data_IF_123573860047
#
_entry.id   IF_123573860047
#
_cell.length_a   1.000
_cell.length_b   1.000
_cell.length_c   1.000
_cell.angle_alpha   90.00
_cell.angle_beta   90.00
_cell.angle_gamma   90.00
#
_symmetry.space_group_name_H-M   'P 1'
#
loop_
_entity.id
_entity.type
_entity.pdbx_description
1 polymer ?
#
# COMPACT_ATOMS: atom_id res chain seq x y z
N UNK A 1 2.88 -41.01 22.58
CA UNK A 1 3.03 -41.19 21.24
C UNK A 1 1.39 -40.91 20.52
N UNK A 2 1.48 -39.97 20.03
CA UNK A 2 2.40 -38.98 19.26
C UNK A 2 2.31 -38.15 18.18
N UNK A 3 1.20 -37.64 18.21
CA UNK A 3 0.75 -36.37 16.93
C UNK A 3 1.21 -35.21 16.92
N UNK A 4 2.48 -35.13 16.46
CA UNK A 4 3.01 -33.83 16.67
C UNK A 4 4.36 -33.86 15.26
N UNK A 5 4.17 -34.84 14.29
CA UNK A 5 4.76 -34.82 13.18
C UNK A 5 4.31 -35.68 12.10
N UNK A 6 3.20 -34.43 11.68
CA UNK A 6 1.96 -34.71 10.37
C UNK A 6 2.43 -33.09 9.63
N UNK A 7 2.88 -32.41 10.01
CA UNK A 7 2.89 -31.32 9.44
C UNK A 7 4.07 -30.98 8.98
N UNK A 8 5.27 -31.66 8.70
CA UNK A 8 6.23 -31.58 7.69
C UNK A 8 6.08 -31.99 6.38
N UNK A 9 5.41 -32.47 5.81
CA UNK A 9 4.76 -33.41 4.93
C UNK A 9 4.02 -32.98 3.49
N UNK A 10 3.69 -31.83 4.07
CA UNK A 10 2.89 -31.00 2.97
C UNK A 10 3.91 -30.31 2.15
N UNK A 11 3.13 -30.58 0.95
CA UNK A 11 4.35 -29.70 -0.45
C UNK A 11 3.92 -28.61 -0.44
N UNK A 12 5.37 -27.85 -0.30
CA UNK A 12 5.10 -26.59 -0.07
C UNK A 12 4.60 -25.65 -1.72
N UNK A 13 4.13 -25.01 -1.35
CA UNK A 13 3.44 -24.22 -2.33
C UNK A 13 4.04 -23.63 -3.69
N UNK A 14 3.99 -23.25 -4.89
CA UNK A 14 4.52 -23.02 -6.31
C UNK A 14 5.46 -22.02 -5.71
N UNK A 15 6.23 -21.31 -6.05
CA UNK A 15 6.96 -20.36 -5.67
C UNK A 15 6.16 -19.17 -7.31
N UNK A 16 6.04 -17.72 -6.48
CA UNK A 16 5.00 -17.18 -7.32
C UNK A 16 5.75 -16.84 -8.90
N UNK A 17 5.53 -16.94 -10.49
CA UNK A 17 6.36 -16.46 -11.31
C UNK A 17 6.92 -15.01 -11.64
N UNK A 18 8.49 -15.03 -11.52
CA UNK A 18 8.71 -13.40 -11.74
C UNK A 18 9.74 -13.17 -10.41
N UNK A 19 9.84 -14.30 -9.27
CA UNK A 19 11.09 -13.70 -8.09
C UNK A 19 11.95 -14.61 -8.46
N UNK A 20 13.20 -14.04 -9.10
CA UNK A 20 14.52 -14.91 -8.73
C UNK A 20 15.75 -14.63 -7.20
N UNK A 21 14.83 -15.25 -6.20
CA UNK A 21 15.19 -15.07 -5.00
C UNK A 21 16.78 -15.50 -5.35
N UNK A 22 18.06 -14.93 -4.88
CA UNK A 22 19.19 -15.43 -4.93
C UNK A 22 19.38 -16.98 -4.20
N UNK A 23 20.44 -17.69 -4.08
CA UNK A 23 20.51 -19.18 -3.63
C UNK A 23 20.98 -18.55 -2.18
N UNK A 24 20.05 -18.86 -0.93
CA UNK A 24 20.64 -18.33 0.18
C UNK A 24 22.00 -18.76 0.84
N UNK A 25 22.88 -18.15 0.93
CA UNK A 25 24.29 -18.15 1.27
C UNK A 25 24.16 -19.84 2.17
N UNK A 26 25.57 -20.42 2.30
CA UNK A 26 25.66 -21.62 2.37
C UNK A 26 25.65 -21.47 3.97
N UNK A 27 24.74 -22.64 4.98
CA UNK A 27 25.01 -22.48 6.15
C UNK A 27 26.41 -22.51 6.59
N UNK A 28 27.13 -22.15 7.98
CA UNK A 28 28.74 -22.15 8.30
C UNK A 28 28.79 -23.36 8.42
N UNK A 29 30.00 -24.39 8.35
CA UNK A 29 30.10 -25.34 8.94
C UNK A 29 30.18 -25.69 10.01
N UNK A 30 28.90 -26.36 10.83
CA UNK A 30 28.74 -27.06 11.88
C UNK A 30 30.16 -28.07 12.40
N UNK A 31 31.23 -27.83 12.90
CA UNK A 31 32.11 -28.60 13.45
C UNK A 31 31.09 -29.67 14.49
N UNK A 32 30.87 -30.68 13.82
CA UNK A 32 30.29 -31.68 14.57
C UNK A 32 31.05 -32.76 14.48
N UNK A 33 32.45 -32.57 15.08
CA UNK A 33 33.24 -34.06 15.15
C UNK A 33 34.68 -33.66 16.44
N UNK A 34 33.87 -34.17 17.55
CA UNK A 34 34.78 -34.81 18.52
C UNK A 34 33.80 -35.30 19.41
N UNK A 35 33.41 -36.39 19.46
CA UNK A 35 33.43 -37.56 20.87
C UNK A 35 34.81 -37.83 20.89
N UNK A 36 35.69 -36.68 22.01
CA UNK A 36 36.83 -37.44 22.75
C UNK A 36 36.24 -36.48 24.45
N UNK A 37 35.91 -37.44 25.33
CA UNK A 37 36.39 -37.85 26.39
C UNK A 37 36.91 -36.62 27.41
N UNK A 38 35.90 -37.16 28.61
CA UNK A 38 36.20 -36.28 30.08
C UNK A 38 37.94 -36.27 30.52
N UNK A 39 38.64 -35.96 29.80
CA UNK A 39 39.83 -35.45 30.90
C UNK A 39 40.11 -33.88 31.29
N UNK A 40 40.52 -33.54 32.82
CA UNK A 40 40.61 -32.70 33.61
C UNK A 40 41.70 -32.46 33.74
N UNK A 41 42.74 -31.64 32.87
CA UNK A 41 43.83 -31.24 33.55
C UNK A 41 44.14 -29.53 33.93
N UNK A 42 44.58 -28.80 34.76
CA UNK A 42 44.90 -27.56 35.12
C UNK A 42 46.55 -27.60 34.60
N UNK A 43 46.72 -26.65 34.13
CA UNK A 43 47.54 -26.11 34.24
C UNK A 43 47.99 -24.45 33.89
N UNK A 44 48.63 -23.49 34.78
CA UNK A 44 48.80 -22.07 34.97
C UNK A 44 50.24 -21.56 33.79
N UNK A 45 50.12 -20.73 33.77
CA UNK A 45 51.27 -19.73 34.32
C UNK A 45 51.61 -18.94 33.14
N UNK A 46 52.12 -17.76 33.57
CA UNK A 46 53.00 -16.39 33.48
C UNK A 46 52.40 -15.26 32.65
N UNK A 47 52.26 -13.98 33.35
CA UNK A 47 52.72 -12.79 33.43
C UNK A 47 53.44 -12.01 32.12
N UNK A 48 52.74 -10.94 31.71
CA UNK A 48 52.68 -9.65 31.92
C UNK A 48 54.44 -9.17 31.23
N UNK A 49 54.22 -7.90 30.77
CA UNK A 49 54.81 -6.63 30.73
C UNK A 49 53.96 -5.71 29.63
N UNK A 50 54.58 -4.17 30.44
CA UNK A 50 54.35 -3.08 29.60
C UNK A 50 53.14 -2.30 29.30
N UNK A 51 52.88 -0.88 29.55
CA UNK A 51 53.15 -0.13 30.97
C UNK A 51 52.13 0.96 30.89
N UNK A 52 52.25 0.99 32.22
CA UNK A 52 50.88 2.18 32.92
C UNK A 52 51.40 3.75 32.12
N UNK A 53 50.42 3.74 31.23
CA UNK A 53 50.57 5.42 31.28
C UNK A 53 49.21 5.73 31.55
N UNK A 54 48.95 6.09 32.59
CA UNK A 54 47.67 6.34 33.57
C UNK A 54 47.38 7.76 33.24
N UNK A 55 47.60 8.56 32.08
CA UNK A 55 47.48 9.90 32.03
C UNK A 55 46.39 9.88 30.92
N UNK A 56 44.96 10.27 31.12
CA UNK A 56 43.89 10.39 30.26
C UNK A 56 43.64 8.98 29.09
N UNK A 57 43.28 8.06 30.18
CA UNK A 57 42.36 7.11 29.75
C UNK A 57 41.18 7.40 30.54
N UNK A 58 40.72 8.51 30.92
CA UNK A 58 39.45 8.50 31.55
C UNK A 58 38.52 8.20 30.58
N UNK A 59 37.51 7.50 30.82
CA UNK A 59 36.31 6.76 30.77
C UNK A 59 36.06 7.81 29.56
N UNK A 60 35.03 8.98 30.26
CA UNK A 60 35.28 10.43 29.69
C UNK A 60 35.75 10.90 28.67
N UNK A 61 37.23 10.99 28.27
CA UNK A 61 37.20 11.02 26.91
C UNK A 61 37.74 10.26 26.17
N UNK A 62 37.70 8.70 26.45
CA UNK A 62 37.43 7.28 25.26
C UNK A 62 36.06 7.96 24.88
N UNK A 63 35.02 8.30 25.67
CA UNK A 63 33.62 8.02 25.77
C UNK A 63 33.55 9.31 24.47
N UNK A 64 33.90 10.45 24.72
CA UNK A 64 33.48 11.70 23.86
C UNK A 64 34.18 11.26 22.88
N UNK A 65 35.54 10.84 22.32
CA UNK A 65 36.25 10.25 21.21
C UNK A 65 35.44 9.32 20.49
N UNK A 66 34.83 8.28 20.86
CA UNK A 66 33.57 7.21 20.34
C UNK A 66 32.69 8.29 20.11
N UNK A 67 32.07 9.01 20.62
CA UNK A 67 30.73 10.00 20.20
C UNK A 67 31.21 11.12 19.26
N UNK A 68 32.55 11.44 19.23
CA UNK A 68 32.77 12.16 17.99
C UNK A 68 33.25 11.19 16.60
N UNK A 69 33.13 10.49 16.41
CA UNK A 69 33.51 9.35 15.70
C UNK A 69 32.24 8.78 15.00
N UNK A 70 31.14 8.37 15.90
CA UNK A 70 30.15 7.75 15.88
C UNK A 70 28.81 8.85 15.48
N UNK A 71 28.57 8.59 14.21
CA UNK A 71 27.77 9.71 14.08
C UNK A 71 26.05 9.35 14.43
N UNK A 72 26.33 8.09 15.19
CA UNK A 72 24.54 7.58 15.73
C UNK A 72 24.40 8.12 16.84
N UNK A 73 25.39 8.36 17.89
CA UNK A 73 25.43 9.32 19.41
C UNK A 73 25.70 10.42 19.30
N UNK A 74 25.23 11.33 18.03
CA UNK A 74 24.67 12.51 18.10
C UNK A 74 24.02 13.10 19.36
N UNK A 75 24.21 14.54 19.83
CA UNK A 75 23.55 15.14 20.57
C UNK A 75 22.14 14.76 20.54
N UNK A 76 21.47 14.57 19.73
CA UNK A 76 20.34 15.21 19.12
C UNK A 76 19.90 13.66 19.06
N UNK A 77 20.47 12.29 18.78
CA UNK A 77 20.03 10.79 19.15
C UNK A 77 20.05 10.63 20.59
N UNK A 78 20.53 11.43 21.77
CA UNK A 78 20.44 11.55 22.66
C UNK A 78 18.95 12.21 23.28
N UNK A 79 19.17 13.25 22.68
CA UNK A 79 17.50 14.23 23.24
C UNK A 79 16.22 13.16 22.70
N UNK A 80 16.62 12.81 21.44
CA UNK A 80 15.26 12.06 21.20
C UNK A 80 15.08 11.03 21.75
N UNK A 81 15.73 9.99 22.55
CA UNK A 81 15.74 8.69 23.27
C UNK A 81 15.20 9.55 24.85
N UNK A 82 15.83 10.52 25.41
CA UNK A 82 14.91 10.71 26.89
C UNK A 82 13.42 11.39 26.41
N UNK A 83 13.85 11.94 24.95
CA UNK A 83 11.85 12.52 25.06
C UNK A 83 10.84 11.21 24.78
N UNK A 84 11.75 10.42 23.90
CA UNK A 84 11.34 8.67 23.89
C UNK A 84 10.55 8.14 25.08
N UNK A 85 11.31 8.15 26.23
CA UNK A 85 11.20 7.47 27.42
C UNK A 85 10.10 8.18 28.09
N UNK A 86 10.37 9.62 28.42
CA UNK A 86 9.09 10.54 29.38
C UNK A 86 8.02 10.34 28.49
N UNK A 87 7.78 10.19 27.27
CA UNK A 87 6.41 10.15 26.89
C UNK A 87 5.62 8.75 27.11
N UNK A 88 6.22 7.61 26.69
CA UNK A 88 6.42 5.92 27.30
C UNK A 88 5.87 6.54 29.02
N UNK A 89 6.97 6.83 29.69
CA UNK A 89 6.54 7.33 30.91
C UNK A 89 5.09 7.99 31.47
N UNK A 90 4.48 8.57 30.64
CA UNK A 90 3.42 9.77 31.18
C UNK A 90 2.46 8.82 30.09
N UNK A 91 2.29 8.26 29.13
CA UNK A 91 1.12 7.81 28.46
C UNK A 91 0.82 8.52 27.60
N UNK A 92 1.41 9.62 27.60
CA UNK A 92 1.26 10.54 26.34
C UNK A 92 1.70 11.00 25.17
N UNK A 93 1.05 9.82 24.46
CA UNK A 93 1.38 9.65 23.25
C UNK A 93 1.24 10.71 22.46
N UNK A 94 2.25 11.70 22.49
CA UNK A 94 2.12 13.07 21.57
C UNK A 94 2.10 12.93 20.25
N UNK A 95 1.66 13.88 19.43
CA UNK A 95 1.21 14.35 18.47
C UNK A 95 2.17 13.29 17.18
N UNK A 96 1.35 13.01 15.92
CA UNK A 96 2.27 11.93 15.03
C UNK A 96 3.56 12.45 14.45
N UNK A 97 3.52 13.75 14.59
CA UNK A 97 4.46 14.73 14.09
C UNK A 97 5.65 14.66 15.34
N UNK A 98 5.42 14.36 16.37
CA UNK A 98 6.36 14.56 17.56
C UNK A 98 7.14 13.08 17.70
N UNK A 99 6.53 12.01 17.15
CA UNK A 99 7.09 10.37 17.51
C UNK A 99 7.88 10.21 15.78
N UNK A 100 7.52 11.07 15.06
CA UNK A 100 8.45 10.73 14.01
C UNK A 100 9.72 11.66 13.53
N UNK A 101 9.87 12.50 14.15
CA UNK A 101 10.89 14.01 14.68
C UNK A 101 12.33 13.28 14.33
N UNK A 102 12.18 11.83 14.51
CA UNK A 102 13.64 11.21 14.22
C UNK A 102 13.64 10.70 12.67
N UNK A 103 12.40 10.30 11.64
CA UNK A 103 12.55 9.89 10.23
C UNK A 103 12.17 10.56 9.37
N UNK A 104 11.53 11.72 10.12
CA UNK A 104 11.79 13.13 9.03
C UNK A 104 12.74 13.61 8.75
N UNK A 105 13.63 14.25 8.06
CA UNK A 105 14.33 15.17 7.58
C UNK A 105 14.27 16.20 8.69
N UNK A 106 15.84 16.97 8.60
CA UNK A 106 15.64 18.43 9.01
C UNK A 106 14.74 19.46 9.28
N UNK A 107 14.57 20.05 10.10
CA UNK A 107 13.86 21.13 10.39
C UNK A 107 12.80 21.63 9.21
N UNK A 108 13.66 21.84 8.10
CA UNK A 108 13.04 22.24 6.90
C UNK A 108 11.56 21.22 6.13
N UNK A 109 11.93 20.12 6.47
CA UNK A 109 10.82 18.89 6.21
C UNK A 109 9.49 19.34 6.88
N UNK A 110 9.83 19.76 8.38
CA UNK A 110 8.85 19.87 8.95
C UNK A 110 7.96 21.25 8.65
N UNK A 111 9.22 22.11 8.04
CA UNK A 111 8.86 23.64 7.52
C UNK A 111 7.62 23.58 6.47
N UNK A 112 8.39 22.51 5.15
CA UNK A 112 7.62 21.62 3.97
C UNK A 112 6.42 21.73 3.91
N UNK A 113 6.37 20.90 5.06
CA UNK A 113 4.89 19.76 5.40
C UNK A 113 3.60 21.21 5.49
N UNK A 114 4.10 21.81 6.90
CA UNK A 114 3.51 22.90 7.23
C UNK A 114 2.90 23.70 5.87
N UNK A 115 3.84 24.08 5.34
CA UNK A 115 3.59 25.08 4.11
C UNK A 115 2.87 24.63 3.20
N UNK A 116 3.57 23.17 2.94
CA UNK A 116 2.22 22.35 2.00
C UNK A 116 0.95 22.14 2.30
N UNK A 117 0.34 22.09 3.62
CA UNK A 117 -0.81 21.96 3.94
C UNK A 117 -1.36 23.74 4.38
N UNK A 118 -1.04 24.40 4.52
CA UNK A 118 -1.17 25.51 4.21
C UNK A 118 -1.81 26.04 2.60
N UNK A 119 -0.96 25.81 1.52
CA UNK A 119 -0.85 25.77 0.55
C UNK A 119 -2.32 24.91 -0.07
N UNK A 120 -2.03 23.71 0.47
CA UNK A 120 -3.37 22.65 -0.21
C UNK A 120 -4.87 23.82 0.92
N UNK A 121 -4.60 24.37 1.68
CA UNK A 121 -5.92 24.78 2.69
C UNK A 121 -6.16 25.89 1.99
N UNK A 122 -5.27 27.06 1.48
CA UNK A 122 -5.87 28.10 0.47
C UNK A 122 -6.41 27.63 -0.57
N UNK A 123 -5.50 27.06 -1.19
CA UNK A 123 -6.09 26.35 -2.75
C UNK A 123 -7.95 25.75 -2.54
N UNK A 124 -7.83 25.11 -1.17
CA UNK A 124 -9.20 24.47 -1.26
C UNK A 124 -10.40 25.36 -0.48
N UNK A 125 -9.93 26.87 0.06
CA UNK A 125 -10.33 27.87 0.55
C UNK A 125 -10.86 29.34 -0.62
N UNK A 126 -10.34 28.64 -1.45
CA UNK A 126 -10.76 30.01 -2.54
C UNK A 126 -11.71 29.04 -3.59
N UNK A 127 -12.64 29.83 -3.06
CA UNK A 127 -14.10 29.29 -3.80
C UNK A 127 -14.00 29.20 -5.56
N UNK A 128 -13.95 28.57 -6.62
CA UNK A 128 -14.19 28.77 -7.90
C UNK A 128 -14.93 29.72 -8.53
N UNK A 129 -14.14 30.89 -8.66
CA UNK A 129 -14.60 31.86 -9.36
C UNK A 129 -15.33 31.64 -10.81
N UNK A 130 -16.07 31.24 -11.41
CA UNK A 130 -16.41 31.55 -12.59
C UNK A 130 -17.06 32.95 -13.09
N UNK A 131 -15.47 32.92 -14.17
CA UNK A 131 -15.78 34.31 -14.82
C UNK A 131 -16.63 34.28 -16.04
N UNK A 132 -17.46 34.74 -16.21
CA UNK A 132 -18.30 34.42 -17.49
C UNK A 132 -17.86 35.17 -18.60
N UNK A 133 -16.77 34.77 -19.59
CA UNK A 133 -15.90 34.70 -20.31
C UNK A 133 -17.24 35.38 -21.03
N UNK A 134 -17.37 37.03 -21.85
CA UNK A 134 -19.07 37.12 -22.34
C UNK A 134 -18.60 36.98 -23.82
N UNK A 135 -19.46 36.09 -24.35
CA UNK A 135 -19.62 35.54 -25.67
C UNK A 135 -19.32 36.47 -26.43
N UNK A 136 -18.96 35.86 -27.63
CA UNK A 136 -18.81 37.00 -28.54
C UNK A 136 -20.43 36.69 -29.39
N UNK A 137 -20.86 37.81 -29.96
CA UNK A 137 -22.40 38.28 -30.67
C UNK A 137 -22.49 37.53 -31.88
N UNK A 138 -22.92 36.30 -31.71
CA UNK A 138 -23.32 35.51 -33.02
C UNK A 138 -24.14 35.62 -32.95
N UNK A 139 -24.53 36.13 -34.47
CA UNK A 139 -25.83 36.39 -35.13
C UNK A 139 -26.71 34.76 -35.14
N UNK A 140 -28.18 35.00 -35.19
CA UNK A 140 -29.33 33.89 -34.65
C UNK A 140 -29.65 33.00 -35.81
N UNK A 141 -28.65 32.66 -36.79
CA UNK A 141 -28.72 31.53 -37.39
C UNK A 141 -27.71 30.57 -37.97
N UNK A 142 -27.26 30.00 -36.72
CA UNK A 142 -26.41 28.69 -36.81
C UNK A 142 -27.11 27.46 -35.29
N UNK A 143 -27.45 27.40 -35.04
CA UNK A 143 -26.99 25.96 -34.04
C UNK A 143 -26.63 24.97 -34.41
N UNK A 144 -25.43 25.89 -33.96
CA UNK A 144 -24.17 24.73 -33.86
C UNK A 144 -24.73 23.76 -32.67
N UNK A 145 -25.62 22.46 -32.79
CA UNK A 145 -25.32 21.42 -31.74
C UNK A 145 -23.64 21.03 -30.89
N UNK A 146 -23.57 21.72 -29.66
CA UNK A 146 -22.73 21.77 -28.64
C UNK A 146 -22.93 20.09 -28.43
N UNK A 147 -22.15 19.77 -29.38
CA UNK A 147 -21.98 18.34 -28.42
C UNK A 147 -21.14 18.47 -27.61
N UNK A 148 -21.16 18.66 -26.60
CA UNK A 148 -21.15 18.31 -25.28
C UNK A 148 -20.17 17.49 -25.02
N UNK A 149 -18.80 17.60 -25.24
CA UNK A 149 -17.96 16.79 -24.78
C UNK A 149 -17.80 16.49 -23.19
N UNK A 150 -19.17 15.63 -23.51
CA UNK A 150 -19.40 14.92 -21.61
C UNK A 150 -18.30 14.56 -21.32
N UNK A 151 -17.67 15.09 -19.97
CA UNK A 151 -16.75 14.53 -19.44
C UNK A 151 -16.48 12.31 -19.58
N UNK A 152 -15.83 12.29 -20.15
CA UNK A 152 -15.51 10.82 -20.43
C UNK A 152 -16.38 9.84 -20.21
N UNK A 153 -17.82 9.27 -20.61
CA UNK A 153 -18.42 9.01 -19.42
C UNK A 153 -17.99 7.74 -19.22
N UNK A 154 -16.92 7.29 -18.06
CA UNK A 154 -16.44 6.15 -17.62
C UNK A 154 -17.25 5.13 -17.24
N UNK A 155 -18.49 4.99 -17.03
CA UNK A 155 -19.85 4.54 -16.82
C UNK A 155 -19.56 3.20 -18.32
N UNK A 156 -20.15 4.21 -19.33
CA UNK A 156 -20.13 4.05 -20.78
C UNK A 156 -18.44 2.47 -21.02
N UNK A 157 -17.28 2.75 -20.56
CA UNK A 157 -16.59 2.07 -20.61
C UNK A 157 -16.67 1.21 -19.75
N UNK A 158 -16.96 1.11 -18.32
CA UNK A 158 -17.17 0.24 -17.07
C UNK A 158 -18.78 -0.86 -17.89
N UNK A 159 -19.31 -0.29 -18.91
CA UNK A 159 -20.10 -1.28 -19.27
C UNK A 159 -19.82 -2.32 -20.21
N UNK A 160 -18.45 -1.64 -21.11
CA UNK A 160 -18.00 -2.17 -21.85
C UNK A 160 -17.36 -3.33 -21.27
N UNK A 161 -16.55 -2.93 -20.29
CA UNK A 161 -15.61 -4.33 -19.44
C UNK A 161 -16.50 -5.12 -18.92
N UNK A 162 -17.50 -4.74 -18.38
CA UNK A 162 -18.80 -5.71 -17.67
C UNK A 162 -19.14 -6.77 -18.75
N UNK A 163 -19.48 -6.12 -20.22
CA UNK A 163 -20.20 -6.66 -21.03
C UNK A 163 -19.39 -7.69 -21.64
N UNK A 164 -17.89 -7.58 -21.69
CA UNK A 164 -16.76 -8.40 -22.33
C UNK A 164 -16.92 -9.78 -21.23
N UNK A 165 -16.88 -9.12 -19.79
CA UNK A 165 -16.41 -10.14 -19.10
C UNK A 165 -17.70 -11.09 -18.42
N UNK A 166 -19.06 -10.58 -18.94
CA UNK A 166 -19.99 -11.58 -19.50
C UNK A 166 -20.00 -12.23 -20.42
N UNK A 167 -19.52 -12.33 -21.52
CA UNK A 167 -19.48 -12.96 -22.60
C UNK A 167 -18.34 -13.72 -22.70
N UNK A 168 -17.06 -13.41 -21.79
CA UNK A 168 -16.86 -14.69 -21.41
C UNK A 168 -17.02 -15.57 -20.54
N UNK A 169 -18.04 -15.35 -20.18
CA UNK A 169 -18.96 -16.59 -18.90
C UNK A 169 -18.80 -17.91 -20.03
N UNK A 170 -19.06 -19.05 -19.29
CA UNK A 170 -19.56 -20.18 -19.89
C UNK A 170 -21.14 -19.87 -20.48
N UNK A 171 -21.38 -20.61 -21.25
CA UNK A 171 -22.76 -20.60 -21.69
C UNK A 171 -23.75 -21.07 -20.81
N UNK A 172 -23.49 -21.80 -19.88
CA UNK A 172 -24.39 -22.30 -18.67
C UNK A 172 -25.02 -21.38 -17.96
N UNK A 173 -23.98 -20.21 -17.94
CA UNK A 173 -24.09 -19.12 -16.80
C UNK A 173 -24.49 -18.13 -17.81
N UNK A 174 -24.46 -17.67 -19.10
CA UNK A 174 -24.73 -16.73 -20.03
C UNK A 174 -26.51 -17.13 -20.59
N UNK A 175 -27.18 -18.30 -20.21
CA UNK A 175 -28.22 -18.75 -20.68
C UNK A 175 -28.96 -18.46 -19.26
N UNK A 176 -28.27 -18.64 -18.34
CA UNK A 176 -29.11 -18.46 -16.77
C UNK A 176 -29.41 -17.10 -16.81
N UNK A 177 -28.31 -16.00 -17.15
CA UNK A 177 -28.05 -14.55 -17.47
C UNK A 177 -29.44 -14.10 -18.08
N UNK A 178 -29.21 -14.74 -19.00
CA UNK A 178 -30.05 -13.97 -20.26
C UNK A 178 -32.02 -14.44 -19.51
N UNK A 179 -31.81 -15.41 -19.11
CA UNK A 179 -33.69 -15.89 -18.29
C UNK A 179 -33.55 -15.04 -16.88
N UNK A 180 -32.73 -14.57 -16.73
CA UNK A 180 -32.76 -13.49 -14.91
C UNK A 180 -33.38 -12.22 -15.75
N UNK A 181 -34.33 -11.66 -14.29
CA UNK A 181 -34.85 -10.59 -14.66
C UNK A 181 -33.72 -9.09 -14.65
N UNK A 182 -32.44 -9.54 -14.39
CA UNK A 182 -30.97 -8.82 -14.60
C UNK A 182 -30.62 -8.51 -16.09
N UNK A 183 -30.87 -9.80 -17.13
CA UNK A 183 -30.84 -9.25 -17.96
C UNK A 183 -31.68 -8.01 -18.92
N UNK A 184 -32.44 -7.85 -18.39
CA UNK A 184 -33.48 -6.52 -18.52
C UNK A 184 -33.09 -5.25 -18.66
N UNK A 185 -32.99 -5.04 -17.26
CA UNK A 185 -31.65 -3.75 -16.84
C UNK A 185 -30.53 -3.78 -18.06
N UNK A 186 -29.98 -5.17 -17.83
CA UNK A 186 -28.65 -5.10 -18.79
C UNK A 186 -29.15 -4.36 -20.39
N UNK A 187 -29.98 -5.19 -20.84
CA UNK A 187 -30.37 -4.38 -22.20
C UNK A 187 -31.04 -3.30 -21.77
N UNK A 188 -31.25 -2.41 -20.89
CA UNK A 188 -32.16 -0.97 -21.21
C UNK A 188 -31.03 0.02 -21.12
N UNK A 189 -30.18 -0.54 -20.27
CA UNK A 189 -28.48 -0.02 -20.19
C UNK A 189 -27.29 0.09 -20.96
N UNK A 190 -27.62 -0.87 -21.86
CA UNK A 190 -26.96 -1.29 -22.67
C UNK A 190 -26.95 -0.86 -24.22
N UNK A 191 -28.00 -0.58 -24.20
CA UNK A 191 -29.28 0.69 -25.35
C UNK A 191 -28.11 1.99 -25.30
N UNK A 192 -28.11 2.78 -24.52
CA UNK A 192 -27.89 3.89 -24.09
C UNK A 192 -26.94 3.67 -22.88
N UNK A 193 -25.81 3.78 -22.58
CA UNK A 193 -24.82 3.27 -21.68
C UNK A 193 -24.56 5.21 -21.25
N UNK A 194 -25.11 6.09 -21.77
CA UNK A 194 -24.63 7.54 -21.34
C UNK A 194 -26.33 8.20 -21.19
N UNK A 195 -27.24 7.67 -21.43
CA UNK A 195 -28.56 7.85 -21.33
C UNK A 195 -28.63 7.46 -19.57
N UNK A 196 -28.42 6.91 -19.12
CA UNK A 196 -28.57 6.20 -17.79
C UNK A 196 -28.27 7.46 -16.77
N UNK A 197 -29.69 7.06 -15.85
CA UNK A 197 -29.54 8.47 -14.82
C UNK A 197 -28.96 7.62 -13.28
N UNK A 198 -27.72 8.25 -13.03
CA UNK A 198 -27.68 8.09 -11.41
C UNK A 198 -28.09 6.89 -10.88
N UNK A 199 -29.05 7.22 -10.39
CA UNK A 199 -30.18 5.68 -9.50
C UNK A 199 -29.85 4.27 -10.61
N UNK A 200 -30.41 4.92 -12.18
CA UNK A 200 -29.79 3.11 -12.59
C UNK A 200 -28.78 3.05 -13.17
N UNK A 201 -27.92 3.86 -12.83
CA UNK A 201 -26.27 3.19 -12.69
C UNK A 201 -25.88 2.53 -11.39
N UNK A 202 -26.69 3.13 -10.65
CA UNK A 202 -26.29 1.94 -9.26
C UNK A 202 -27.01 1.17 -9.12
N UNK A 203 -28.37 0.74 -9.32
CA UNK A 203 -28.77 -0.47 -9.62
C UNK A 203 -28.18 -0.93 -10.27
N UNK A 204 -28.08 -1.01 -11.71
CA UNK A 204 -26.62 -1.93 -12.35
C UNK A 204 -25.41 -2.05 -11.79
N UNK A 205 -24.63 -1.35 -11.25
CA UNK A 205 -23.62 -1.97 -10.44
C UNK A 205 -23.92 -2.77 -9.52
N UNK A 206 -25.30 -2.74 -8.89
CA UNK A 206 -25.60 -3.51 -7.47
C UNK A 206 -25.72 -4.97 -7.92
N UNK A 207 -26.36 -4.64 -8.94
CA UNK A 207 -27.13 -5.94 -10.03
C UNK A 207 -25.86 -7.10 -10.53
N UNK A 208 -24.53 -6.59 -11.51
CA UNK A 208 -23.56 -6.92 -11.69
C UNK A 208 -22.81 -7.33 -10.63
N UNK A 209 -22.92 -6.80 -9.62
CA UNK A 209 -21.49 -7.19 -8.16
C UNK A 209 -22.54 -8.50 -7.87
N UNK A 210 -23.54 -8.44 -7.92
CA UNK A 210 -24.36 -9.37 -7.21
C UNK A 210 -23.96 -10.94 -7.92
N UNK A 211 -24.45 -10.83 -9.32
CA UNK A 211 -23.92 -11.90 -10.50
C UNK A 211 -22.14 -12.31 -10.47
N UNK A 212 -21.78 -11.21 -10.55
CA UNK A 212 -19.75 -11.49 -10.12
C UNK A 212 -20.07 -12.27 -9.08
N UNK A 213 -20.61 -11.82 -7.74
CA UNK A 213 -20.09 -12.83 -6.87
C UNK A 213 -20.11 -13.98 -6.83
N UNK A 214 -21.57 -14.65 -7.69
CA UNK A 214 -21.80 -16.07 -8.33
C UNK A 214 -20.84 -16.49 -8.85
N UNK A 215 -19.72 -16.17 -9.33
CA UNK A 215 -18.72 -17.01 -10.49
C UNK A 215 -17.97 -17.71 -9.37
N UNK A 216 -17.29 -18.58 -9.69
CA UNK A 216 -16.37 -19.31 -9.58
C UNK A 216 -14.61 -18.20 -8.90
N UNK A 217 -14.33 -18.27 -8.41
CA UNK A 217 -12.82 -17.93 -7.39
C UNK A 217 -12.02 -17.62 -8.85
N UNK A 218 -11.99 -18.66 -9.57
CA UNK A 218 -10.80 -18.51 -10.92
C UNK A 218 -10.94 -17.69 -11.72
N UNK A 219 -12.27 -17.33 -12.05
CA UNK A 219 -13.09 -16.30 -12.87
C UNK A 219 -13.23 -14.70 -12.24
N UNK A 220 -13.06 -14.80 -10.85
CA UNK A 220 -12.84 -13.38 -10.13
C UNK A 220 -11.21 -12.77 -10.20
N UNK A 221 -10.82 -13.79 -10.34
CA UNK A 221 -9.04 -13.96 -9.49
C UNK A 221 -8.44 -13.36 -10.80
N UNK A 222 -9.01 -13.60 -12.19
CA UNK A 222 -8.74 -13.66 -13.79
C UNK A 222 -9.10 -12.03 -14.20
N UNK A 223 -10.62 -11.67 -14.07
CA UNK A 223 -11.27 -10.41 -13.72
C UNK A 223 -10.78 -9.54 -12.59
N UNK A 224 -10.16 -9.82 -11.55
CA UNK A 224 -8.99 -8.95 -10.32
C UNK A 224 -7.94 -8.81 -11.28
N UNK A 225 -7.17 -9.24 -11.89
CA UNK A 225 -6.06 -9.67 -12.56
C UNK A 225 -6.05 -8.36 -13.99
N UNK A 226 -7.57 -7.93 -14.78
CA UNK A 226 -7.50 -7.45 -15.75
C UNK A 226 -7.68 -5.88 -15.10
N UNK A 227 -7.36 -5.35 -16.65
CA UNK A 227 -7.37 -3.61 -16.84
C UNK A 227 -8.79 -3.04 -16.25
N UNK A 228 -10.41 -4.27 -16.51
CA UNK A 228 -11.16 -3.98 -16.05
C UNK A 228 -11.74 -3.56 -14.54
N UNK A 229 -10.63 -4.20 -13.65
CA UNK A 229 -11.27 -4.10 -12.59
C UNK A 229 -10.91 -2.72 -11.31
N UNK A 230 -9.85 -1.98 -12.32
CA UNK A 230 -10.00 -0.92 -11.37
C UNK A 230 -11.09 -0.11 -11.87
N UNK A 231 -11.52 0.02 -13.22
CA UNK A 231 -13.12 1.08 -13.34
C UNK A 231 -13.93 0.08 -12.81
N UNK A 232 -13.61 -1.16 -12.41
CA UNK A 232 -14.92 -1.70 -11.38
C UNK A 232 -14.40 -1.23 -10.24
N UNK A 233 -13.97 -1.22 -9.75
CA UNK A 233 -13.30 -0.87 -8.06
C UNK A 233 -13.70 0.97 -8.13
N UNK A 234 -13.69 1.78 -9.27
CA UNK A 234 -13.61 2.97 -9.06
C UNK A 234 -15.26 3.41 -9.09
N UNK A 235 -16.24 2.87 -10.14
CA UNK A 235 -17.36 2.57 -10.24
C UNK A 235 -18.47 2.14 -8.97
N UNK A 236 -17.25 0.98 -7.56
CA UNK A 236 -17.88 0.77 -6.74
C UNK A 236 -17.92 2.04 -5.73
N UNK A 237 -16.95 2.52 -5.92
CA UNK A 237 -16.69 3.84 -4.39
C UNK A 237 -17.81 4.98 -5.04
N UNK A 238 -18.13 4.89 -6.01
CA UNK A 238 -19.24 5.60 -6.80
C UNK A 238 -21.03 5.31 -6.21
N UNK A 239 -20.96 4.00 -6.58
CA UNK A 239 -22.32 3.68 -6.87
C UNK A 239 -22.77 2.12 -5.62
N UNK A 240 -21.69 1.64 -5.31
CA UNK A 240 -21.54 0.85 -4.73
C UNK A 240 -22.31 0.84 -2.79
N UNK A 241 -22.70 2.29 -2.57
CA UNK A 241 -22.88 2.79 -1.24
C UNK A 241 -24.75 2.38 -0.71
#
# INVERSE_FOLDING_TARGET
MSDADELDDLPLPPLPPGISLPPPPPPPPMDISAEVEEEIEENSDLQDNTPVDTQSRDFQSQWESRKANDPTLSSDSKDSMYGHIDRIATGEVGTLLDRFSDRFGSELDREIIVLRKKQQQEIRAVKPTVELISAPEITEDEAFEVEEDSPTDEFAEFFGVVNSLLGDMPDDFIQRFLASDSFKLFESVGADPNAADEDTRAQFFSMINAELGELPEDKINEFVESPGFELFTKMGDLYGG
#
